data_IF_068543107870
#
_entry.id   IF_068543107870
#
_cell.length_a   1.000
_cell.length_b   1.000
_cell.length_c   1.000
_cell.angle_alpha   90.00
_cell.angle_beta   90.00
_cell.angle_gamma   90.00
#
_symmetry.space_group_name_H-M   'P 1'
#
loop_
_entity.id
_entity.type
_entity.pdbx_description
1 polymer ?
#
# COMPACT_ATOMS: atom_id res chain seq x y z
N UNK A 1 5.82 -6.87 -11.08
CA UNK A 1 4.67 -6.24 -9.80
C UNK A 1 5.20 -7.09 -8.72
N UNK A 2 4.94 -6.73 -7.32
CA UNK A 2 5.37 -6.93 -5.70
C UNK A 2 3.55 -7.29 -5.54
N UNK A 3 3.35 -8.42 -4.54
CA UNK A 3 2.09 -8.25 -3.90
C UNK A 3 2.54 -8.11 -2.54
N UNK A 4 1.89 -6.82 -1.61
CA UNK A 4 2.50 -6.68 -0.20
C UNK A 4 1.43 -6.82 0.92
N UNK A 5 0.98 -6.46 2.06
CA UNK A 5 0.63 -6.24 2.96
C UNK A 5 1.31 -5.00 3.43
N UNK A 6 0.37 -4.39 3.87
CA UNK A 6 1.37 -2.71 4.53
C UNK A 6 0.15 -1.76 5.17
N UNK A 7 0.35 -1.39 6.40
CA UNK A 7 0.14 -0.72 7.21
C UNK A 7 0.43 1.00 6.96
N UNK A 8 -0.80 1.41 6.11
CA UNK A 8 -0.94 2.96 6.50
C UNK A 8 -0.11 3.36 7.49
N UNK A 9 0.84 4.40 7.60
CA UNK A 9 0.76 5.31 8.51
C UNK A 9 0.66 6.70 8.56
N UNK A 10 0.61 7.06 7.39
CA UNK A 10 0.61 8.71 6.81
C UNK A 10 0.27 8.88 5.41
N UNK A 11 -0.41 10.11 5.39
CA UNK A 11 -0.44 10.51 4.22
C UNK A 11 0.28 11.83 4.22
N UNK A 12 1.17 11.39 2.96
CA UNK A 12 2.13 12.51 2.96
C UNK A 12 1.63 13.90 1.91
N UNK A 13 0.87 13.50 1.06
CA UNK A 13 0.45 14.22 -0.20
C UNK A 13 -0.39 14.00 -0.60
N UNK A 14 -1.15 14.72 -0.90
CA UNK A 14 -2.61 14.52 -1.81
C UNK A 14 -3.15 15.64 -3.34
N UNK A 15 -3.08 15.45 -4.57
CA UNK A 15 -3.43 16.41 -5.56
C UNK A 15 -4.30 15.77 -6.08
N UNK A 16 -5.73 16.22 -6.38
CA UNK A 16 -7.06 15.31 -7.33
C UNK A 16 -6.91 13.99 -6.54
N UNK A 17 -6.57 12.71 -7.54
CA UNK A 17 -6.35 11.27 -7.19
C UNK A 17 -4.95 10.61 -7.20
N UNK A 18 -4.33 11.75 -6.80
CA UNK A 18 -2.65 11.13 -6.68
C UNK A 18 -2.63 11.59 -5.18
N UNK A 19 -2.20 10.15 -5.21
CA UNK A 19 -1.72 10.42 -2.97
C UNK A 19 -0.43 9.95 -3.01
N UNK A 20 0.14 10.06 -1.64
CA UNK A 20 1.50 9.48 -1.78
C UNK A 20 1.44 8.75 -0.13
N UNK A 21 1.86 7.87 0.37
CA UNK A 21 1.57 7.37 1.83
C UNK A 21 2.72 7.08 2.60
N UNK A 22 3.05 6.87 3.81
CA UNK A 22 4.16 6.42 4.24
C UNK A 22 3.25 5.16 4.80
N UNK A 23 3.97 3.68 4.88
CA UNK A 23 3.60 2.69 5.07
C UNK A 23 4.47 1.79 5.63
N UNK A 24 4.14 1.04 6.83
CA UNK A 24 4.47 -0.38 7.16
C UNK A 24 4.89 -1.66 6.20
N UNK A 25 5.52 -2.24 5.50
CA UNK A 25 4.76 -3.16 5.05
C UNK A 25 5.07 -4.59 6.30
N UNK A 26 3.55 -5.47 6.13
CA UNK A 26 3.54 -6.58 7.14
C UNK A 26 3.60 -8.02 6.42
N UNK A 27 3.37 -7.95 5.99
CA UNK A 27 3.83 -9.20 4.61
C UNK A 27 4.54 -8.95 3.78
N UNK A 28 5.63 -9.93 3.18
CA UNK A 28 6.44 -10.64 2.32
C UNK A 28 7.38 -9.08 2.16
N UNK A 29 7.60 -8.81 3.33
CA UNK A 29 8.49 -7.32 3.51
C UNK A 29 9.80 -7.58 2.61
N UNK A 30 10.20 -8.71 2.80
CA UNK A 30 11.57 -9.07 2.01
C UNK A 30 11.57 -8.34 0.28
N UNK A 31 10.46 -8.41 -0.08
CA UNK A 31 10.12 -7.98 -1.61
C UNK A 31 10.39 -6.45 -1.39
N UNK A 32 10.35 -5.89 -0.74
CA UNK A 32 10.78 -4.30 -0.67
C UNK A 32 11.30 -3.98 0.10
N UNK A 33 12.09 -3.10 0.09
CA UNK A 33 13.20 -2.06 0.08
C UNK A 33 12.78 -1.38 1.52
N UNK A 34 12.91 -1.31 2.82
CA UNK A 34 12.31 -0.52 3.48
C UNK A 34 13.57 0.67 4.10
N UNK A 35 12.98 1.50 3.87
CA UNK A 35 13.83 2.80 4.63
C UNK A 35 14.54 3.09 6.42
N UNK A 36 15.17 3.44 6.79
CA UNK A 36 15.74 4.10 8.15
C UNK A 36 14.92 3.90 8.98
N UNK A 37 13.30 4.23 8.28
CA UNK A 37 12.29 4.08 9.39
C UNK A 37 11.42 3.31 9.53
N UNK A 38 11.72 1.85 9.00
CA UNK A 38 11.09 0.72 8.88
C UNK A 38 10.09 0.94 7.99
N UNK A 39 9.76 2.25 6.74
CA UNK A 39 8.63 2.56 6.04
C UNK A 39 9.31 2.36 4.65
N UNK A 40 7.70 2.51 3.71
CA UNK A 40 8.30 2.85 2.53
C UNK A 40 7.21 3.61 1.42
N UNK A 41 7.61 3.91 0.88
CA UNK A 41 6.90 5.26 0.40
C UNK A 41 5.60 4.76 -0.94
N UNK A 42 4.39 4.80 -0.33
CA UNK A 42 3.65 4.48 -1.88
C UNK A 42 3.32 5.42 -2.32
N UNK A 43 2.76 5.53 -3.79
CA UNK A 43 2.45 6.48 -4.32
C UNK A 43 1.60 5.98 -5.45
N UNK A 44 0.27 7.04 -5.97
CA UNK A 44 -0.46 6.34 -7.26
C UNK A 44 -1.90 7.17 -7.27
N UNK A 45 -2.31 6.93 -7.75
CA UNK A 45 -3.97 7.47 -8.38
C UNK A 45 -4.90 6.34 -7.58
N UNK A 46 -5.05 5.99 -6.55
CA UNK A 46 -6.20 5.59 -5.67
C UNK A 46 -6.72 6.22 -4.84
N UNK A 47 -8.00 5.61 -4.60
CA UNK A 47 -9.25 6.30 -3.39
C UNK A 47 -8.02 6.43 -2.24
N UNK A 48 -8.89 7.41 -1.22
CA UNK A 48 -8.24 7.35 -0.07
C UNK A 48 -8.18 6.41 0.39
N UNK A 49 -6.67 6.28 1.20
CA UNK A 49 -6.59 4.74 1.84
C UNK A 49 -6.49 5.36 3.80
N UNK A 50 -7.16 5.03 4.11
CA UNK A 50 -7.47 5.08 5.91
C UNK A 50 -5.93 4.80 6.32
N UNK A 51 -5.32 5.79 7.34
CA UNK A 51 -4.51 5.82 7.93
C UNK A 51 -4.82 4.68 9.54
N UNK A 52 -3.49 4.03 9.54
CA UNK A 52 -3.89 2.89 10.48
C UNK A 52 -4.30 2.17 10.35
N UNK A 53 -4.60 1.69 9.06
CA UNK A 53 -5.16 0.30 8.22
C UNK A 53 -4.78 -0.61 7.27
N UNK A 54 -4.18 -1.60 7.35
CA UNK A 54 -3.80 -2.81 6.43
C UNK A 54 -4.52 -2.99 4.98
N UNK A 55 -3.60 -2.91 3.98
CA UNK A 55 -4.20 -2.88 3.03
C UNK A 55 -3.48 -4.22 1.92
N UNK A 56 -4.23 -4.96 1.70
CA UNK A 56 -3.08 -6.01 0.71
C UNK A 56 -2.97 -5.18 -0.96
N UNK A 57 -1.70 -4.96 -1.29
CA UNK A 57 -1.29 -4.27 -2.82
C UNK A 57 -0.66 -4.97 -3.52
N UNK A 58 -0.89 -4.31 -4.74
CA UNK A 58 -0.14 -4.61 -5.76
C UNK A 58 0.94 -3.54 -6.35
N UNK A 59 2.22 -3.56 -6.18
CA UNK A 59 2.81 -2.15 -6.58
C UNK A 59 3.75 -2.62 -7.03
N UNK A 60 4.40 -1.56 -7.77
CA UNK A 60 5.51 -1.75 -8.60
C UNK A 60 6.90 -0.96 -8.30
N UNK A 61 7.94 -1.67 -8.09
CA UNK A 61 9.12 -0.23 -7.57
C UNK A 61 9.52 1.06 -8.65
N UNK A 62 9.46 1.95 -8.21
CA UNK A 62 9.66 3.34 -8.65
C UNK A 62 10.98 3.69 -8.50
N UNK A 63 11.78 3.78 -9.23
CA UNK A 63 13.43 4.87 -8.49
C UNK A 63 13.10 6.56 -8.94
N UNK A 64 13.42 7.01 -8.69
CA UNK A 64 12.85 9.06 -9.10
C UNK A 64 14.48 9.63 -8.38
N UNK A 65 14.74 10.93 -8.81
CA UNK A 65 15.81 11.51 -7.98
C UNK A 65 15.76 11.50 -6.34
N UNK A 66 14.31 11.57 -5.75
CA UNK A 66 14.12 11.26 -4.61
C UNK A 66 13.93 10.53 -4.02
N UNK A 67 14.24 9.18 -4.43
CA UNK A 67 14.78 7.86 -3.97
C UNK A 67 13.62 6.59 -4.99
N UNK A 68 13.27 5.42 -4.05
CA UNK A 68 12.72 4.76 -4.44
C UNK A 68 11.52 4.68 -3.48
N UNK A 69 10.55 4.95 -4.36
CA UNK A 69 9.01 4.59 -4.35
C UNK A 69 8.15 3.20 -4.79
N UNK A 70 6.88 3.07 -4.33
CA UNK A 70 6.25 1.96 -4.85
C UNK A 70 4.95 2.41 -5.27
N UNK A 71 4.63 2.19 -6.96
CA UNK A 71 3.62 2.65 -7.34
C UNK A 71 2.51 1.74 -6.78
N UNK A 72 1.83 1.92 -6.63
CA UNK A 72 0.26 1.04 -6.38
C UNK A 72 -0.33 1.16 -7.64
N UNK A 73 -0.46 -0.27 -7.92
CA UNK A 73 -1.20 -0.66 -9.42
C UNK A 73 -2.90 -1.38 -8.61
N UNK A 74 -2.71 -2.27 -7.77
CA UNK A 74 -4.53 -2.49 -7.05
C UNK A 74 -3.85 -2.38 -5.48
N UNK A 75 -4.97 -1.83 -5.28
CA UNK A 75 -5.59 -2.34 -3.68
C UNK A 75 -6.38 -3.62 -3.62
N UNK A 76 -6.06 -4.50 -3.00
CA UNK A 76 -6.44 -5.43 -2.61
C UNK A 76 -7.30 -5.96 -1.29
N UNK A 77 -8.71 -5.57 -1.01
CA UNK A 77 -9.37 -5.47 -0.09
C UNK A 77 -8.98 -6.98 0.76
N UNK A 78 -9.06 -6.96 1.60
CA UNK A 78 -9.22 -8.34 2.14
C UNK A 78 -10.00 -8.66 2.98
N UNK A 79 -11.45 -8.70 2.22
CA UNK A 79 -12.89 -8.82 2.46
C UNK A 79 -12.82 -10.07 3.02
N UNK A 80 -13.11 -10.61 4.06
CA UNK A 80 -13.55 -11.21 3.92
C UNK A 80 -14.74 -12.01 3.65
N UNK A 81 -14.33 -12.07 3.10
CA UNK A 81 -14.69 -12.34 3.38
C UNK A 81 -15.98 -13.10 3.08
N UNK A 82 -15.47 -13.57 4.21
CA UNK A 82 -16.19 -13.67 3.85
C UNK A 82 -17.12 -13.78 3.86
N UNK A 83 -17.16 -13.89 4.30
CA UNK A 83 -17.77 -13.84 4.44
C UNK A 83 -19.09 -13.70 4.10
N UNK A 84 -18.20 -13.57 3.99
CA UNK A 84 -19.25 -13.55 3.03
C UNK A 84 -20.36 -14.60 2.74
N UNK A 85 -19.88 -15.06 2.71
CA UNK A 85 -20.22 -15.68 2.42
C UNK A 85 -20.50 -16.49 2.26
N UNK A 86 -20.04 -16.39 3.39
CA UNK A 86 -21.06 -16.54 3.34
C UNK A 86 -21.95 -16.48 2.61
N UNK A 87 -21.10 -16.92 2.83
CA UNK A 87 -21.96 -16.61 2.39
C UNK A 87 -22.82 -16.63 2.36
N UNK A 88 -22.92 -17.20 2.45
CA UNK A 88 -23.58 -17.38 1.83
C UNK A 88 -23.74 -17.72 2.23
N UNK A 89 -23.86 -18.25 1.68
CA UNK A 89 -24.28 -17.98 1.45
C UNK A 89 -25.14 -18.22 1.20
#
# INVERSE_FOLDING_TARGET
>A
MIDITAKITKKVFEKDNFRIYGAVPTENVGAVEINQYGTITLVGEVHELTVNEEYKLTVKEEKSKYGLNYKILKVRRDIDISNLGKCEN
#
